data_IF_811346642607
#
_entry.id   IF_811346642607
#
_cell.length_a   1.000
_cell.length_b   1.000
_cell.length_c   1.000
_cell.angle_alpha   90.00
_cell.angle_beta   90.00
_cell.angle_gamma   90.00
#
_symmetry.space_group_name_H-M   'P 1'
#
loop_
_entity.id
_entity.type
_entity.pdbx_description
1 polymer ?
#
# COMPACT_ATOMS: atom_id res chain seq x y z
N UNK A 1 4.46 -18.57 -0.06
CA UNK A 1 4.83 -17.67 0.44
C UNK A 1 6.51 -18.40 0.18
N UNK A 2 7.45 -17.48 -0.04
CA UNK A 2 8.95 -17.89 -0.22
C UNK A 2 8.91 -18.02 -2.02
N UNK A 3 8.76 -17.46 -2.76
CA UNK A 3 8.44 -16.95 -4.15
C UNK A 3 8.29 -15.50 -4.53
N UNK A 4 9.03 -15.20 -5.26
CA UNK A 4 8.83 -13.47 -5.69
C UNK A 4 7.55 -12.85 -5.37
N UNK A 5 7.20 -11.65 -5.32
CA UNK A 5 5.92 -11.36 -4.64
C UNK A 5 5.06 -11.21 -6.84
N UNK A 6 4.18 -11.72 -6.54
CA UNK A 6 3.47 -10.97 -7.87
C UNK A 6 3.73 -10.10 -8.37
N UNK A 7 4.57 -9.91 -9.63
CA UNK A 7 4.47 -8.32 -10.18
C UNK A 7 3.08 -7.85 -10.33
N UNK A 8 2.92 -6.48 -10.39
CA UNK A 8 1.92 -5.93 -10.34
C UNK A 8 2.10 -3.86 -10.39
N UNK A 9 1.09 -3.64 -11.90
CA UNK A 9 1.06 -2.26 -11.84
C UNK A 9 -0.67 -1.68 -11.85
N UNK A 10 -0.67 -0.46 -11.31
CA UNK A 10 -1.80 -0.05 -11.11
C UNK A 10 -2.25 1.23 -10.56
N UNK A 11 -2.99 1.86 -11.16
CA UNK A 11 -3.34 3.43 -10.28
C UNK A 11 -3.56 3.85 -8.58
N UNK A 12 -2.70 4.61 -8.26
CA UNK A 12 -2.76 4.76 -7.09
C UNK A 12 -2.78 6.41 -6.54
N UNK A 13 -3.61 6.31 -5.44
CA UNK A 13 -3.34 7.97 -4.69
C UNK A 13 -2.56 8.74 -4.07
N UNK A 14 -1.45 9.11 -4.38
CA UNK A 14 -0.43 9.18 -3.55
C UNK A 14 0.13 11.14 -3.50
N UNK A 15 -0.01 10.95 -2.09
CA UNK A 15 0.26 12.90 -1.94
C UNK A 15 -1.27 13.51 -2.76
N UNK A 16 -2.35 13.20 -2.91
CA UNK A 16 -3.49 13.67 -3.07
C UNK A 16 -3.43 13.59 -5.13
N UNK A 17 -2.49 13.26 -5.63
CA UNK A 17 -2.62 13.08 -6.92
C UNK A 17 -2.47 11.65 -7.39
N UNK A 18 -3.22 11.01 -8.88
CA UNK A 18 -3.43 9.77 -9.52
C UNK A 18 -1.75 9.48 -10.06
N UNK A 19 -1.51 8.43 -9.42
CA UNK A 19 0.04 7.52 -10.10
C UNK A 19 0.00 6.64 -10.40
N UNK A 20 0.52 6.21 -11.88
CA UNK A 20 1.04 4.58 -11.62
C UNK A 20 1.84 4.07 -10.86
N UNK A 21 2.11 3.15 -10.31
CA UNK A 21 2.68 2.58 -9.18
C UNK A 21 2.82 1.32 -9.69
N UNK A 22 4.13 0.63 -9.82
CA UNK A 22 4.48 -0.59 -9.72
C UNK A 22 4.93 -1.21 -8.88
N UNK A 23 5.07 -2.64 -8.65
CA UNK A 23 5.55 -3.13 -6.87
C UNK A 23 7.68 -2.69 -7.49
N UNK A 24 7.56 -3.42 -9.14
CA UNK A 24 8.87 -2.96 -9.32
C UNK A 24 9.89 -1.62 -8.54
N UNK A 25 9.16 -0.82 -8.63
CA UNK A 25 9.01 1.05 -8.21
C UNK A 25 10.02 0.43 -6.99
N UNK A 26 9.47 -0.27 -5.88
CA UNK A 26 9.74 -0.35 -4.24
C UNK A 26 10.99 -1.23 -4.21
N UNK A 27 11.74 -2.03 -5.48
CA UNK A 27 13.21 -2.64 -5.68
C UNK A 27 14.11 -1.96 -4.64
N UNK A 28 14.79 -3.06 -4.01
CA UNK A 28 15.97 -2.49 -2.41
C UNK A 28 15.42 -1.81 -1.39
N UNK A 29 13.78 -2.00 -1.27
CA UNK A 29 13.43 -1.72 -0.04
C UNK A 29 11.90 -2.67 0.90
N UNK A 30 11.94 -2.59 1.82
CA UNK A 30 10.83 -3.52 1.68
C UNK A 30 9.62 -3.20 2.03
N UNK A 31 8.63 -3.64 1.72
CA UNK A 31 7.82 -3.27 0.98
C UNK A 31 6.44 -4.35 2.13
N UNK A 32 5.61 -3.35 2.69
CA UNK A 32 4.59 -3.91 3.30
C UNK A 32 3.46 -3.79 2.16
N UNK A 33 3.03 -5.31 1.73
CA UNK A 33 1.79 -4.85 0.83
C UNK A 33 0.13 -5.65 1.29
N UNK A 34 -0.42 -4.14 1.99
CA UNK A 34 -1.54 -4.28 2.75
C UNK A 34 -3.14 -4.57 1.87
N UNK A 35 -3.87 -5.43 1.82
CA UNK A 35 -5.44 -5.58 1.19
C UNK A 35 -6.91 -5.57 2.66
N UNK A 36 -7.17 -4.54 2.03
CA UNK A 36 -8.80 -4.01 2.73
C UNK A 36 -10.04 -4.40 2.04
N UNK A 37 -11.37 -4.90 2.51
CA UNK A 37 -12.06 -5.59 2.00
C UNK A 37 -12.93 -4.09 0.88
N UNK A 38 -13.01 -2.82 1.92
CA UNK A 38 -13.49 -1.58 0.80
C UNK A 38 -13.35 -0.51 1.44
N UNK A 39 -13.48 0.86 0.90
CA UNK A 39 -13.67 1.86 1.12
C UNK A 39 -15.27 2.33 1.82
N UNK A 40 -14.77 3.01 2.80
CA UNK A 40 -15.98 3.81 3.57
C UNK A 40 -16.86 2.54 4.36
N UNK A 41 -15.88 1.33 5.04
CA UNK A 41 -16.27 0.68 5.82
C UNK A 41 -16.19 0.95 7.05
N UNK A 42 -17.18 0.37 8.67
CA UNK A 42 -16.80 0.54 10.01
C UNK A 42 -15.06 0.53 10.29
N UNK A 43 -14.51 -0.87 10.14
CA UNK A 43 -13.23 -0.83 10.17
C UNK A 43 -12.07 -0.71 9.84
N UNK A 44 -12.13 -0.24 8.68
CA UNK A 44 -11.04 0.04 7.70
C UNK A 44 -10.07 1.27 8.07
N UNK A 45 -10.52 2.47 8.67
CA UNK A 45 -9.78 4.00 9.19
C UNK A 45 -9.35 4.18 9.72
N UNK A 46 -9.30 2.87 10.98
CA UNK A 46 -8.55 2.37 11.82
C UNK A 46 -6.89 1.89 11.90
N UNK A 47 -6.84 0.94 11.07
CA UNK A 47 -5.62 0.04 10.93
C UNK A 47 -5.03 1.14 9.44
N UNK A 48 -5.48 1.53 8.42
CA UNK A 48 -4.47 2.68 7.52
C UNK A 48 -4.08 4.34 8.23
N UNK A 49 -4.66 4.50 9.51
CA UNK A 49 -4.51 5.64 9.98
C UNK A 49 -3.24 5.36 11.12
N UNK A 50 -3.14 3.98 11.71
CA UNK A 50 -2.49 3.76 12.49
C UNK A 50 -0.84 3.05 11.70
N UNK A 51 -1.03 2.59 10.41
CA UNK A 51 0.17 2.34 9.61
C UNK A 51 0.66 3.64 8.95
N UNK A 52 -0.11 4.94 8.46
CA UNK A 52 0.73 6.11 8.36
C UNK A 52 0.89 6.95 9.79
N UNK A 53 0.75 6.73 10.74
CA UNK A 53 1.62 7.74 11.73
C UNK A 53 2.62 7.07 12.04
N UNK A 54 3.11 5.75 12.11
CA UNK A 54 4.05 5.04 12.14
C UNK A 54 5.26 4.68 11.24
N UNK A 55 4.72 5.60 9.92
CA UNK A 55 5.94 5.47 8.64
C UNK A 55 7.12 5.86 8.88
N UNK A 56 7.16 7.02 10.01
CA UNK A 56 8.16 7.65 9.90
C UNK A 56 8.80 8.01 11.61
N UNK A 57 8.83 6.88 12.14
CA UNK A 57 9.29 5.99 13.39
C UNK A 57 9.95 4.85 13.37
#
# INVERSE_FOLDING_TARGET
>A
IRKPAPEFTADAVVDGEFKTVSLSDYKGKYVVLFFYPMDFTFVCPTEICAFSDRVED
#
